data_IF_447028799214
#
_entry.id   IF_447028799214
#
_cell.length_a   1.000
_cell.length_b   1.000
_cell.length_c   1.000
_cell.angle_alpha   90.00
_cell.angle_beta   90.00
_cell.angle_gamma   90.00
#
_symmetry.space_group_name_H-M   'P 1'
#
loop_
_entity.id
_entity.type
_entity.pdbx_description
1 polymer ?
#
# COMPACT_ATOMS: atom_id res chain seq x y z
N UNK A 1 53.80 15.17 12.39
CA UNK A 1 53.08 13.93 12.69
C UNK A 1 53.12 13.18 13.61
N UNK A 2 52.03 12.86 14.45
CA UNK A 2 52.03 12.33 15.96
C UNK A 2 50.81 11.23 15.39
N UNK A 3 51.71 9.94 14.76
CA UNK A 3 50.53 8.78 14.43
C UNK A 3 50.44 7.85 16.12
N UNK A 4 49.43 8.10 16.47
CA UNK A 4 48.78 7.33 17.62
C UNK A 4 48.25 5.54 17.29
N UNK A 5 48.77 4.78 18.20
CA UNK A 5 47.98 3.31 17.66
C UNK A 5 47.43 3.05 17.88
N UNK A 6 46.05 3.39 17.38
CA UNK A 6 44.91 2.22 18.48
C UNK A 6 45.02 1.29 18.50
N UNK A 7 45.83 0.69 19.86
CA UNK A 7 45.79 -0.84 19.78
C UNK A 7 44.78 -0.98 21.13
N UNK A 8 44.11 -2.26 20.82
CA UNK A 8 43.29 -2.70 21.83
C UNK A 8 41.56 -3.11 20.93
N UNK A 9 41.72 -5.04 20.75
CA UNK A 9 42.51 -5.44 21.51
C UNK A 9 41.05 -6.24 21.34
N UNK A 10 40.38 -7.08 19.80
CA UNK A 10 39.53 -7.93 20.65
C UNK A 10 39.73 -9.04 21.59
N UNK A 11 38.93 -8.53 22.49
CA UNK A 11 38.70 -9.99 23.59
C UNK A 11 37.14 -10.10 23.39
N UNK A 12 36.72 -11.03 22.74
CA UNK A 12 35.01 -11.61 22.60
C UNK A 12 34.65 -12.89 23.28
N UNK A 13 35.32 -13.11 23.34
CA UNK A 13 35.07 -14.71 23.10
C UNK A 13 34.24 -15.41 24.54
N UNK A 14 34.87 -14.78 25.63
CA UNK A 14 34.50 -15.61 26.96
C UNK A 14 33.08 -14.89 27.74
N UNK A 15 32.21 -14.16 26.84
CA UNK A 15 30.99 -13.38 27.58
C UNK A 15 29.95 -14.46 26.88
N UNK A 16 29.88 -15.18 25.90
CA UNK A 16 29.11 -15.66 24.58
C UNK A 16 28.50 -17.25 25.32
N UNK A 17 30.04 -17.47 25.84
CA UNK A 17 29.37 -19.00 26.85
C UNK A 17 28.40 -18.99 27.75
N UNK A 18 28.74 -18.04 28.70
CA UNK A 18 27.98 -17.61 29.50
C UNK A 18 26.30 -17.25 29.78
N UNK A 19 26.98 -16.50 28.89
CA UNK A 19 25.42 -16.11 27.86
C UNK A 19 24.26 -17.23 27.84
N UNK A 20 24.69 -17.98 26.83
CA UNK A 20 24.47 -19.13 26.48
C UNK A 20 24.19 -20.00 27.61
N UNK A 21 24.53 -20.35 28.57
CA UNK A 21 24.87 -20.78 29.90
C UNK A 21 23.53 -20.69 30.28
N UNK A 22 23.03 -19.23 30.62
CA UNK A 22 22.16 -18.86 31.64
C UNK A 22 21.11 -18.65 30.59
N UNK A 23 20.72 -18.61 29.04
CA UNK A 23 19.44 -18.98 28.49
C UNK A 23 19.57 -19.66 28.13
N UNK A 24 20.01 -21.48 28.41
CA UNK A 24 20.15 -22.42 28.58
C UNK A 24 19.23 -22.75 30.20
N UNK A 25 20.02 -22.14 31.32
CA UNK A 25 19.26 -22.58 32.24
C UNK A 25 17.71 -22.20 32.59
N UNK A 26 17.51 -21.05 31.61
CA UNK A 26 16.26 -20.38 31.89
C UNK A 26 15.17 -21.35 30.78
N UNK A 27 15.64 -21.95 29.58
CA UNK A 27 14.59 -22.74 28.98
C UNK A 27 14.43 -23.57 29.54
N UNK A 28 15.68 -23.91 29.53
CA UNK A 28 14.68 -25.82 30.83
C UNK A 28 13.58 -25.34 32.00
N UNK A 29 13.37 -24.03 32.47
CA UNK A 29 11.93 -23.78 32.80
C UNK A 29 10.56 -23.31 31.96
N UNK A 30 10.62 -23.03 31.01
CA UNK A 30 9.70 -22.80 30.22
C UNK A 30 8.71 -23.54 29.78
N UNK A 31 7.17 -22.89 29.83
CA UNK A 31 6.33 -23.87 29.93
C UNK A 31 6.39 -24.05 27.75
N UNK A 32 5.30 -24.92 27.74
CA UNK A 32 5.29 -25.12 26.18
C UNK A 32 4.29 -23.53 25.10
N UNK A 33 5.44 -23.12 24.59
CA UNK A 33 5.35 -22.32 23.35
C UNK A 33 5.92 -20.51 24.24
N UNK A 34 6.41 -20.57 25.56
CA UNK A 34 6.79 -19.54 25.62
C UNK A 34 8.10 -19.39 25.32
N UNK A 35 8.79 -18.25 25.10
CA UNK A 35 9.77 -17.84 24.33
C UNK A 35 10.86 -17.36 25.23
N UNK A 36 12.14 -17.27 25.02
CA UNK A 36 13.25 -16.29 25.85
C UNK A 36 14.27 -15.69 24.35
N UNK A 37 14.32 -14.40 25.05
CA UNK A 37 14.79 -13.38 24.16
C UNK A 37 16.40 -13.70 24.74
N UNK A 38 17.24 -14.07 24.13
CA UNK A 38 18.85 -14.33 25.05
C UNK A 38 19.30 -12.68 25.47
N UNK A 39 19.41 -12.84 26.91
CA UNK A 39 20.83 -12.01 27.64
C UNK A 39 21.53 -10.95 26.18
N UNK A 40 21.37 -9.52 26.21
CA UNK A 40 22.12 -8.66 24.84
C UNK A 40 23.12 -7.72 25.96
N UNK A 41 23.76 -7.30 25.38
CA UNK A 41 25.29 -7.04 25.62
C UNK A 41 24.71 -4.86 25.63
N UNK A 42 24.91 -4.30 26.84
CA UNK A 42 25.42 -3.02 26.61
C UNK A 42 26.65 -2.70 26.07
N UNK A 43 26.45 -0.76 25.85
CA UNK A 43 27.34 -0.38 25.10
C UNK A 43 28.90 -0.47 26.10
N UNK A 44 28.65 -0.23 27.76
CA UNK A 44 29.33 -0.83 28.94
C UNK A 44 30.02 -1.93 29.16
N UNK A 45 29.15 -2.83 27.97
CA UNK A 45 29.87 -4.28 28.18
C UNK A 45 28.79 -4.98 29.32
N UNK A 46 28.59 -4.41 29.80
CA UNK A 46 27.17 -5.30 31.11
C UNK A 46 25.99 -6.25 30.77
N UNK A 47 26.05 -7.07 30.66
CA UNK A 47 24.61 -7.86 30.39
C UNK A 47 23.34 -7.44 31.22
N UNK A 48 22.42 -7.07 29.79
CA UNK A 48 20.48 -7.04 30.18
C UNK A 48 20.37 -8.68 30.36
N UNK A 49 19.28 -8.46 31.72
CA UNK A 49 18.78 -9.54 31.55
C UNK A 49 18.06 -10.05 30.66
N UNK A 50 17.36 -11.74 30.62
CA UNK A 50 17.01 -12.33 29.38
C UNK A 50 15.22 -11.74 29.41
N UNK A 51 15.07 -11.76 28.57
CA UNK A 51 13.57 -11.10 28.33
C UNK A 51 12.21 -13.07 28.12
N UNK A 52 11.65 -12.98 28.95
CA UNK A 52 10.38 -13.70 28.76
C UNK A 52 9.21 -13.26 27.68
N UNK A 53 9.13 -13.93 27.14
CA UNK A 53 7.63 -13.72 26.07
C UNK A 53 7.29 -15.12 26.21
N UNK A 54 5.76 -14.24 26.22
CA UNK A 54 4.25 -15.25 26.80
C UNK A 54 3.97 -16.00 25.66
N UNK A 55 3.51 -17.45 25.51
CA UNK A 55 2.91 -18.03 24.46
C UNK A 55 2.08 -17.50 23.92
N UNK A 56 2.15 -17.83 22.56
CA UNK A 56 1.04 -16.78 22.10
C UNK A 56 1.33 -15.66 21.22
N UNK A 57 1.96 -14.81 22.14
CA UNK A 57 2.51 -13.10 21.62
C UNK A 57 3.29 -13.41 20.31
N UNK A 58 2.69 -12.51 19.33
CA UNK A 58 3.58 -12.20 18.12
C UNK A 58 3.53 -10.62 18.05
N UNK A 59 4.97 -10.42 17.87
CA UNK A 59 5.34 -9.17 18.06
C UNK A 59 5.07 -8.03 16.91
N UNK A 60 4.60 -6.65 16.96
CA UNK A 60 3.71 -5.78 16.14
C UNK A 60 4.29 -5.70 14.69
N UNK A 61 6.03 -6.12 14.66
CA UNK A 61 6.77 -5.71 13.34
C UNK A 61 6.12 -7.30 12.57
N UNK A 62 5.57 -8.46 13.08
CA UNK A 62 5.56 -9.41 12.39
C UNK A 62 3.50 -9.06 11.94
N UNK A 63 3.13 -8.43 13.02
CA UNK A 63 1.50 -8.36 12.77
C UNK A 63 1.37 -7.74 11.15
N UNK A 64 0.95 -8.87 10.46
CA UNK A 64 0.05 -8.12 9.27
C UNK A 64 -0.20 -6.66 9.63
N UNK A 65 0.14 -5.54 8.57
CA UNK A 65 -0.43 -4.27 8.96
C UNK A 65 -1.41 -4.48 7.66
N UNK A 66 -2.51 -4.26 7.80
CA UNK A 66 -4.60 -4.21 7.18
C UNK A 66 -3.61 -3.51 5.93
N UNK A 67 -3.57 -3.93 4.60
CA UNK A 67 -3.70 -3.22 3.65
C UNK A 67 -4.59 -3.43 3.05
N UNK A 68 -5.59 -2.59 2.44
CA UNK A 68 -7.06 -2.41 1.76
C UNK A 68 -6.39 -3.46 0.06
N UNK A 69 -7.62 -4.40 -0.53
CA UNK A 69 -7.17 -5.02 -1.81
C UNK A 69 -6.73 -3.82 -2.87
N UNK A 70 -7.45 -2.80 -2.66
CA UNK A 70 -6.56 -1.61 -3.95
C UNK A 70 -5.22 -1.08 -3.31
N UNK A 71 -4.98 -1.18 -1.91
CA UNK A 71 -3.43 -0.69 -1.64
C UNK A 71 -2.74 -1.96 -2.65
N UNK A 72 -2.75 -3.09 -1.95
CA UNK A 72 -2.22 -4.24 -2.69
C UNK A 72 -2.48 -4.35 -4.51
N UNK A 73 -3.58 -4.05 -4.49
CA UNK A 73 -3.39 -3.63 -6.29
C UNK A 73 -2.49 -2.78 -6.76
N UNK A 74 -2.91 -1.29 -5.91
CA UNK A 74 -1.53 -0.40 -6.60
C UNK A 74 -0.26 -0.07 -6.24
N UNK A 75 -0.27 -1.69 -5.08
CA UNK A 75 1.75 -1.75 -5.27
C UNK A 75 1.80 -2.81 -5.79
N UNK A 76 1.23 -3.46 -6.14
CA UNK A 76 1.65 -4.73 -7.85
C UNK A 76 1.24 -3.42 -8.96
N UNK A 77 0.16 -3.40 -9.32
CA UNK A 77 0.88 -2.12 -10.57
C UNK A 77 2.01 -1.50 -10.20
N UNK A 78 2.29 -0.48 -9.18
CA UNK A 78 3.73 -0.14 -9.36
C UNK A 78 4.52 -1.01 -9.16
N UNK A 79 5.12 -2.19 -8.84
CA UNK A 79 5.89 -2.97 -9.07
C UNK A 79 6.27 -3.83 -10.22
N UNK A 80 4.81 -4.01 -11.08
CA UNK A 80 5.22 -4.33 -12.48
C UNK A 80 5.67 -3.15 -13.19
N UNK A 81 4.77 -1.94 -12.88
CA UNK A 81 5.24 -0.73 -13.34
C UNK A 81 6.49 -0.14 -13.09
N UNK A 82 7.86 -0.79 -12.95
CA UNK A 82 9.03 -0.04 -12.87
C UNK A 82 9.43 -0.13 -13.74
N UNK A 83 9.11 0.71 -14.46
CA UNK A 83 9.49 1.44 -15.91
C UNK A 83 10.19 2.87 -15.26
N UNK A 84 11.30 3.07 -15.60
CA UNK A 84 12.24 4.09 -14.87
C UNK A 84 11.72 5.33 -14.88
N UNK A 85 10.85 6.26 -13.97
CA UNK A 85 10.58 7.51 -14.52
C UNK A 85 11.11 7.93 -15.49
N UNK A 86 10.01 8.46 -16.55
CA UNK A 86 10.95 9.07 -17.84
C UNK A 86 10.50 7.82 -18.93
N UNK A 87 10.23 6.72 -18.99
CA UNK A 87 10.29 5.36 -20.14
C UNK A 87 9.14 5.57 -20.82
N UNK A 88 8.77 6.10 -21.86
CA UNK A 88 7.73 6.11 -22.73
C UNK A 88 7.88 4.90 -23.36
N UNK A 89 6.65 3.92 -22.78
CA UNK A 89 7.02 2.25 -23.59
C UNK A 89 7.17 2.68 -25.13
N UNK A 90 8.13 2.51 -25.81
CA UNK A 90 7.89 2.46 -27.35
C UNK A 90 7.29 1.42 -27.82
N UNK A 91 5.70 1.39 -27.92
CA UNK A 91 4.76 0.57 -28.34
C UNK A 91 5.22 0.96 -30.14
N UNK A 92 6.00 -0.59 -29.83
CA UNK A 92 6.28 -1.71 -30.76
C UNK A 92 5.21 -1.95 -31.52
N UNK A 93 5.14 -0.98 -33.22
CA UNK A 93 3.76 -0.44 -33.83
C UNK A 93 3.70 -1.83 -34.69
N UNK A 94 2.92 -3.14 -33.97
CA UNK A 94 2.61 -4.41 -34.43
C UNK A 94 2.10 -3.62 -35.63
N UNK A 95 2.02 -4.39 -36.69
CA UNK A 95 1.34 -3.71 -38.23
C UNK A 95 -0.42 -3.95 -37.60
N UNK A 96 -1.06 -2.83 -37.20
CA UNK A 96 -2.28 -3.01 -36.75
C UNK A 96 -2.94 -3.37 -38.29
N UNK A 97 -3.84 -4.45 -38.28
CA UNK A 97 -5.04 -4.81 -39.35
C UNK A 97 -5.76 -3.48 -39.59
N UNK A 98 -6.13 -3.55 -41.02
CA UNK A 98 -6.84 -2.18 -41.21
C UNK A 98 -8.26 -2.05 -40.50
N UNK A 99 -8.75 -3.06 -39.65
CA UNK A 99 -9.83 -3.05 -38.97
C UNK A 99 -9.54 -2.39 -37.67
N UNK A 100 -8.52 -2.53 -37.00
CA UNK A 100 -7.95 -2.01 -35.54
C UNK A 100 -7.49 -0.60 -36.19
N UNK A 101 -6.99 0.20 -36.92
CA UNK A 101 -7.27 1.53 -37.34
C UNK A 101 -8.31 2.38 -37.50
N UNK A 102 -9.36 1.37 -37.87
CA UNK A 102 -10.99 2.00 -38.44
C UNK A 102 -11.20 2.60 -36.66
N UNK A 103 -11.12 1.11 -35.59
CA UNK A 103 -11.84 1.61 -34.22
C UNK A 103 -11.23 2.89 -33.76
N UNK A 104 -9.64 2.42 -33.73
CA UNK A 104 -8.75 3.65 -32.87
C UNK A 104 -9.28 4.65 -33.35
N UNK A 105 -9.70 4.89 -34.39
CA UNK A 105 -10.37 6.43 -35.41
C UNK A 105 -11.33 6.72 -34.53
N UNK A 106 -12.21 5.58 -34.04
CA UNK A 106 -13.49 5.26 -33.75
C UNK A 106 -13.86 6.52 -32.52
N UNK A 107 -12.63 5.36 -31.41
CA UNK A 107 -12.78 5.64 -30.12
C UNK A 107 -11.63 7.46 -30.02
N UNK A 108 -11.08 7.50 -30.44
CA UNK A 108 -10.19 9.07 -30.61
C UNK A 108 -11.39 10.10 -30.85
N UNK A 109 -12.27 9.91 -32.06
CA UNK A 109 -13.62 10.85 -32.22
C UNK A 109 -14.68 10.92 -31.15
N UNK A 110 -14.84 9.66 -30.20
CA UNK A 110 -15.36 9.63 -29.73
C UNK A 110 -14.71 10.45 -28.05
N UNK A 111 -13.70 10.34 -27.78
CA UNK A 111 -12.36 10.82 -26.81
C UNK A 111 -12.89 12.64 -26.83
N UNK A 112 -12.58 12.82 -28.33
CA UNK A 112 -12.63 14.05 -28.69
C UNK A 112 -14.01 15.00 -28.56
N UNK A 113 -15.14 14.38 -29.30
CA UNK A 113 -16.51 14.52 -29.25
C UNK A 113 -16.72 14.80 -27.14
N UNK A 114 -16.42 13.74 -26.28
CA UNK A 114 -16.79 13.69 -24.87
C UNK A 114 -15.59 15.20 -24.18
N UNK A 115 -14.34 15.70 -24.67
CA UNK A 115 -13.53 16.76 -23.95
C UNK A 115 -14.51 17.75 -24.72
N UNK A 116 -15.27 18.21 -26.01
CA UNK A 116 -15.78 19.24 -26.82
C UNK A 116 -16.70 19.32 -26.18
N UNK A 117 -17.56 18.44 -25.52
CA UNK A 117 -19.05 18.43 -25.09
C UNK A 117 -18.83 18.73 -23.21
N UNK A 118 -17.77 18.85 -22.87
CA UNK A 118 -17.17 19.27 -21.76
C UNK A 118 -16.91 20.75 -21.88
N UNK A 119 -16.50 21.34 -23.08
CA UNK A 119 -15.72 22.52 -22.95
C UNK A 119 -17.23 23.53 -23.52
N UNK A 120 -18.19 23.13 -23.99
CA UNK A 120 -19.43 23.78 -24.53
C UNK A 120 -20.36 24.07 -23.46
N UNK A 121 -20.25 23.48 -22.03
CA UNK A 121 -21.00 23.56 -20.73
C UNK A 121 -20.12 24.49 -19.92
N UNK A 122 -18.69 25.09 -20.38
CA UNK A 122 -17.99 26.20 -19.41
C UNK A 122 -17.53 27.09 -19.63
N UNK A 123 -17.94 27.92 -20.79
CA UNK A 123 -18.01 28.76 -21.57
C UNK A 123 -19.01 30.10 -21.73
N UNK A 124 -18.69 30.45 -20.15
CA UNK A 124 -19.28 32.17 -20.06
C UNK A 124 -17.27 33.02 -19.47
N UNK A 125 -17.19 33.79 -20.39
CA UNK A 125 -16.29 34.36 -20.01
C UNK A 125 -14.75 34.30 -20.19
N UNK A 126 -14.48 34.83 -21.89
CA UNK A 126 -12.95 35.43 -21.81
C UNK A 126 -12.15 34.34 -22.59
N UNK A 127 -11.69 34.77 -24.08
CA UNK A 127 -10.65 34.14 -24.70
C UNK A 127 -9.71 34.96 -24.54
N UNK A 128 -8.43 34.95 -25.39
CA UNK A 128 -6.93 35.46 -24.92
C UNK A 128 -6.43 36.41 -25.58
N UNK A 129 -5.36 37.21 -24.59
CA UNK A 129 -4.11 37.21 -25.38
C UNK A 129 -2.88 38.02 -24.65
N UNK A 130 -1.62 37.55 -24.21
CA UNK A 130 -0.09 38.02 -23.64
C UNK A 130 -0.07 38.99 -22.40
N UNK A 131 1.18 37.85 -21.79
CA UNK A 131 2.48 38.16 -21.32
C UNK A 131 2.35 38.84 -19.84
N UNK A 132 3.43 39.10 -19.14
CA UNK A 132 3.81 38.13 -17.49
C UNK A 132 3.62 39.65 -17.20
N UNK A 133 2.95 39.35 -15.63
CA UNK A 133 3.37 39.96 -14.53
C UNK A 133 2.46 39.88 -13.18
N UNK A 134 3.22 39.77 -12.77
CA UNK A 134 2.39 39.42 -10.77
C UNK A 134 1.01 40.57 -10.14
N UNK A 135 0.49 39.72 -9.49
CA UNK A 135 -0.67 40.43 -8.30
C UNK A 135 -2.09 39.59 -7.95
N UNK A 136 -1.44 38.71 -6.99
CA UNK A 136 -2.31 38.37 -5.50
C UNK A 136 -3.19 39.35 -4.99
N UNK A 137 -3.76 38.76 -4.86
CA UNK A 137 -5.16 38.75 -4.30
C UNK A 137 -6.53 37.19 -3.55
N UNK A 138 -5.83 36.16 -4.20
CA UNK A 138 -6.60 34.94 -3.48
C UNK A 138 -5.84 34.89 -2.32
N UNK A 139 -5.05 34.87 -1.47
CA UNK A 139 -4.19 34.46 -0.53
C UNK A 139 -5.28 35.50 0.63
N UNK A 140 -5.74 36.46 0.96
CA UNK A 140 -6.29 37.30 1.35
C UNK A 140 -7.72 36.80 2.20
N UNK A 141 -8.85 35.94 1.10
CA UNK A 141 -9.97 34.83 1.01
C UNK A 141 -9.72 34.32 2.00
N UNK A 142 -8.06 33.31 1.89
CA UNK A 142 -8.43 31.69 2.76
C UNK A 142 -7.69 32.20 4.14
N UNK A 143 -7.33 33.28 4.17
CA UNK A 143 -6.76 33.78 5.78
C UNK A 143 -8.01 33.98 6.35
N UNK A 144 -8.72 34.72 5.62
CA UNK A 144 -10.20 35.14 6.36
C UNK A 144 -11.02 33.93 6.84
N UNK A 145 -11.03 32.52 5.80
CA UNK A 145 -11.65 31.68 5.89
C UNK A 145 -11.48 30.94 7.11
N UNK A 146 -9.68 30.93 7.61
CA UNK A 146 -9.43 30.17 8.15
C UNK A 146 -9.34 30.74 9.63
N UNK A 147 -9.19 31.78 10.14
CA UNK A 147 -9.78 32.47 11.39
C UNK A 147 -11.52 32.31 11.71
N UNK A 148 -12.36 31.90 11.13
CA UNK A 148 -13.38 31.55 11.09
C UNK A 148 -13.84 30.56 11.81
N UNK A 149 -12.90 29.53 11.58
CA UNK A 149 -13.64 28.40 12.11
C UNK A 149 -12.84 27.84 13.47
N UNK A 150 -13.39 28.33 14.22
CA UNK A 150 -12.97 28.03 15.91
C UNK A 150 -14.70 27.78 16.65
N UNK A 151 -14.43 26.67 17.57
CA UNK A 151 -15.45 26.16 18.01
C UNK A 151 -16.47 25.33 17.35
N UNK A 152 -16.56 24.30 17.83
CA UNK A 152 -17.45 23.62 19.60
C UNK A 152 -17.03 21.91 19.79
N UNK A 153 -17.16 21.66 21.06
CA UNK A 153 -16.82 20.10 21.17
C UNK A 153 -18.55 19.63 21.18
N UNK A 154 -18.45 18.08 21.34
CA UNK A 154 -19.28 17.11 21.61
C UNK A 154 -20.69 16.92 20.67
N UNK A 155 -20.68 15.52 20.30
CA UNK A 155 -21.82 15.14 20.42
C UNK A 155 -22.18 13.94 19.50
N UNK A 156 -22.16 13.15 20.07
CA UNK A 156 -22.60 11.35 19.51
C UNK A 156 -23.67 11.09 18.58
N UNK A 157 -24.28 10.20 17.43
CA UNK A 157 -25.15 9.41 17.16
C UNK A 157 -25.29 10.05 15.85
N UNK A 158 -25.05 8.64 14.82
CA UNK A 158 -26.56 8.02 14.02
C UNK A 158 -26.00 7.44 13.19
N UNK A 159 -26.55 6.45 13.08
CA UNK A 159 -26.36 5.17 12.35
C UNK A 159 -26.75 5.07 10.37
N UNK A 160 -26.45 4.54 9.53
CA UNK A 160 -27.43 4.40 8.54
C UNK A 160 -27.41 3.15 7.89
N UNK A 161 -28.57 2.25 8.43
CA UNK A 161 -29.15 2.17 6.70
C UNK A 161 -29.20 1.51 5.94
N UNK A 162 -30.25 0.44 5.58
CA UNK A 162 -30.16 -0.57 4.53
C UNK A 162 -30.20 -0.54 3.68
N UNK A 163 -29.35 -0.74 2.52
CA UNK A 163 -29.79 -1.76 1.07
C UNK A 163 -29.14 -3.30 0.56
N UNK A 164 -29.47 -4.24 0.72
CA UNK A 164 -30.07 -4.74 -0.23
C UNK A 164 -28.31 -5.02 -0.89
N UNK A 165 -28.12 -6.04 -1.46
CA UNK A 165 -28.74 -7.73 -1.96
C UNK A 165 -27.77 -8.93 -1.63
N UNK A 166 -28.17 -9.83 -0.49
CA UNK A 166 -28.45 -11.41 -0.70
C UNK A 166 -27.25 -12.08 -1.39
N UNK A 167 -26.35 -12.39 -0.34
CA UNK A 167 -25.56 -13.39 0.24
C UNK A 167 -26.76 -14.98 0.05
N UNK A 168 -26.32 -15.66 -0.95
CA UNK A 168 -27.19 -16.59 -1.39
C UNK A 168 -26.27 -18.10 -1.25
N UNK A 169 -26.77 -18.91 -0.35
CA UNK A 169 -25.99 -20.38 0.18
C UNK A 169 -25.38 -21.00 -0.77
N UNK A 170 -24.02 -21.89 -0.15
CA UNK A 170 -23.45 -22.64 -0.96
C UNK A 170 -24.22 -23.23 -2.22
N UNK A 171 -24.94 -23.49 -1.94
CA UNK A 171 -25.99 -24.46 -3.65
C UNK A 171 -26.09 -23.86 -4.17
N UNK A 172 -25.99 -22.57 -4.36
CA UNK A 172 -26.40 -21.63 -5.72
C UNK A 172 -25.12 -21.71 -6.07
N UNK A 173 -24.02 -21.61 -5.59
CA UNK A 173 -22.58 -21.77 -6.21
C UNK A 173 -22.42 -22.85 -6.67
N UNK A 174 -23.00 -24.26 -5.93
CA UNK A 174 -22.60 -25.65 -6.92
C UNK A 174 -23.48 -25.27 -8.35
N UNK A 175 -24.76 -25.00 -8.12
CA UNK A 175 -25.87 -24.76 -9.71
C UNK A 175 -24.95 -24.28 -10.26
N UNK A 176 -23.89 -22.96 -10.64
CA UNK A 176 -23.36 -22.32 -11.46
C UNK A 176 -21.82 -22.62 -11.85
N UNK A 177 -21.50 -24.19 -10.62
CA UNK A 177 -20.34 -25.10 -11.65
C UNK A 177 -20.56 -25.71 -12.46
N UNK A 178 -22.05 -26.04 -11.88
CA UNK A 178 -22.73 -27.62 -13.17
C UNK A 178 -23.37 -26.63 -14.72
N UNK A 179 -23.68 -25.84 -14.55
CA UNK A 179 -23.93 -24.89 -15.46
C UNK A 179 -22.31 -24.63 -16.55
N UNK A 180 -21.50 -24.49 -15.74
CA UNK A 180 -20.34 -23.91 -16.43
C UNK A 180 -19.62 -25.62 -17.19
N UNK A 181 -19.83 -26.71 -16.99
CA UNK A 181 -19.38 -27.86 -16.79
C UNK A 181 -19.84 -28.96 -18.05
N UNK A 182 -21.44 -28.52 -17.63
CA UNK A 182 -22.46 -28.52 -18.81
C UNK A 182 -22.14 -27.72 -20.23
N UNK A 183 -21.67 -26.65 -20.19
CA UNK A 183 -21.63 -25.86 -21.38
C UNK A 183 -19.93 -26.70 -22.27
N UNK A 184 -18.87 -26.34 -20.91
CA UNK A 184 -17.74 -27.70 -21.51
C UNK A 184 -18.13 -28.27 -22.08
N UNK A 185 -18.83 -29.34 -21.60
CA UNK A 185 -19.05 -30.96 -22.13
C UNK A 185 -20.02 -30.73 -23.48
N UNK A 186 -20.71 -29.85 -23.81
CA UNK A 186 -21.32 -29.65 -25.29
C UNK A 186 -20.05 -28.82 -25.89
N UNK A 187 -19.35 -28.41 -26.06
CA UNK A 187 -18.54 -27.76 -26.71
C UNK A 187 -17.16 -28.70 -26.67
N UNK A 188 -16.74 -30.00 -26.03
CA UNK A 188 -15.83 -30.81 -26.56
C UNK A 188 -16.59 -32.05 -27.04
N UNK A 189 -18.01 -32.07 -27.84
CA UNK A 189 -18.61 -33.44 -28.17
C UNK A 189 -19.20 -32.56 -28.96
N UNK A 190 -18.99 -31.18 -29.87
CA UNK A 190 -19.40 -30.66 -31.07
C UNK A 190 -17.99 -31.20 -32.31
#
# INVERSE_FOLDING_TARGET
MASSACNGGGGGGGGEEDVNKLAAQLSKTLKEGERILAPTRRPDGTLRKPIRIRAGYVPQDEVAIYQSKGALWKKEMAASQDVPPGYDPVVDVKPMTKSAKRNERKKEKRLQAALDKDKHLGNNEVSPAEDASQGSESAESVTSQINELTIYANASVVTPSSNSTECSTPEDCVQDIDKRIRALKKKVNF
#
